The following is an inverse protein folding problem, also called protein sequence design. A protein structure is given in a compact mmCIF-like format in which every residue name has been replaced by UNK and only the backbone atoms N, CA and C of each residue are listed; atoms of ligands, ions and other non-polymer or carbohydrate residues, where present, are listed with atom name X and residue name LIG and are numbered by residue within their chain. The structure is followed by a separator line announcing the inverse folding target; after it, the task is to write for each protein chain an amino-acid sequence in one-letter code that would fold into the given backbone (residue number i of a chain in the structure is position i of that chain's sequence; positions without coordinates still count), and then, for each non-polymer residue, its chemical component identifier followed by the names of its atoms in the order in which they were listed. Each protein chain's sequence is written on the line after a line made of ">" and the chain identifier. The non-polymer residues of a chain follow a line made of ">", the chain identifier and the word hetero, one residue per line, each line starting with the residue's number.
data_IF_655420222364
#
_entry.id   IF_655420222364
#
_cell.length_a   1.000
_cell.length_b   1.000
_cell.length_c   1.000
_cell.angle_alpha   90.00
_cell.angle_beta   90.00
_cell.angle_gamma   90.00
#
_symmetry.space_group_name_H-M   'P 1'
#
loop_
_entity.id
_entity.type
_entity.pdbx_description
1 polymer ?
#
# COMPACT_ATOMS: atom_id res chain seq x y z
N UNK A 1 -4.92 -12.38 -20.00
CA UNK A 1 -4.41 -10.69 -18.92
C UNK A 1 -3.88 -9.70 -20.74
N UNK A 2 -4.77 -8.48 -20.26
CA UNK A 2 -4.69 -7.38 -20.96
C UNK A 2 -3.69 -6.15 -20.64
N UNK A 3 -2.83 -5.68 -20.77
CA UNK A 3 -2.34 -4.25 -20.52
C UNK A 3 -2.98 -3.60 -21.19
N UNK A 4 -3.15 -2.18 -19.65
CA UNK A 4 -3.52 -1.25 -20.66
C UNK A 4 -3.06 0.42 -20.46
N UNK A 5 -3.07 1.15 -21.17
CA UNK A 5 -2.86 2.41 -20.24
C UNK A 5 -3.45 3.49 -19.36
N UNK A 6 -3.58 4.26 -18.63
CA UNK A 6 -4.17 5.16 -18.04
C UNK A 6 -3.35 5.85 -17.81
N UNK A 7 -4.56 7.11 -17.58
CA UNK A 7 -3.60 9.02 -17.39
C UNK A 7 -3.68 8.44 -16.04
N UNK A 8 -2.35 9.83 -15.48
CA UNK A 8 -2.20 9.42 -14.18
C UNK A 8 -3.67 9.96 -13.18
N UNK A 9 -3.70 8.95 -12.14
CA UNK A 9 -4.71 9.42 -11.29
C UNK A 9 -3.85 9.50 -10.19
N UNK A 10 -4.70 10.23 -8.37
CA UNK A 10 -4.34 10.43 -7.91
C UNK A 10 -3.87 9.31 -6.67
N UNK A 11 -3.81 8.43 -7.48
CA UNK A 11 -3.61 7.07 -6.21
C UNK A 11 -1.70 6.37 -6.62
N UNK A 12 -1.29 7.57 -7.12
CA UNK A 12 0.53 7.21 -6.90
C UNK A 12 1.04 5.56 -7.16
N UNK A 13 0.46 5.16 -7.59
CA UNK A 13 1.13 3.56 -7.96
C UNK A 13 1.26 3.66 -9.93
N UNK A 14 2.57 2.91 -10.38
CA UNK A 14 3.03 3.04 -11.99
C UNK A 14 2.29 2.20 -12.22
N UNK A 15 1.64 1.30 -11.33
CA UNK A 15 0.97 0.12 -12.10
C UNK A 15 0.03 -0.57 -11.08
N UNK A 16 -1.13 -1.10 -11.47
CA UNK A 16 -2.03 -1.74 -10.69
C UNK A 16 -2.75 -2.59 -11.81
N UNK A 17 -3.23 -3.79 -11.10
CA UNK A 17 -3.72 -4.81 -11.68
C UNK A 17 -5.55 -4.92 -11.03
N UNK A 18 -6.38 -4.90 -12.08
CA UNK A 18 -7.62 -5.40 -11.77
C UNK A 18 -8.24 -6.48 -12.34
N UNK A 19 -9.22 -7.30 -11.48
CA UNK A 19 -9.66 -8.95 -11.22
C UNK A 19 -10.87 -8.68 -12.22
N UNK A 20 -11.09 -9.83 -13.11
CA UNK A 20 -12.58 -9.74 -14.32
C UNK A 20 -13.68 -9.63 -12.96
N UNK A 21 -14.62 -8.95 -13.00
CA UNK A 21 -15.89 -9.43 -12.57
C UNK A 21 -16.78 -11.06 -12.79
N UNK A 22 -16.58 -10.59 -14.16
CA UNK A 22 -17.25 -12.24 -15.41
C UNK A 22 -15.69 -12.81 -15.42
N UNK A 23 -16.81 -14.17 -15.64
CA UNK A 23 -15.04 -15.43 -16.21
C UNK A 23 -14.58 -15.00 -17.68
N UNK A 24 -16.19 -14.38 -18.57
CA UNK A 24 -15.24 -14.03 -19.82
C UNK A 24 -14.11 -13.28 -20.03
N UNK A 25 -13.95 -12.13 -18.79
CA UNK A 25 -13.62 -11.04 -18.92
C UNK A 25 -11.80 -11.41 -18.41
N UNK A 26 -10.66 -10.34 -18.48
CA UNK A 26 -9.70 -10.73 -18.99
C UNK A 26 -8.90 -10.20 -17.68
N UNK A 27 -8.18 -10.78 -16.99
CA UNK A 27 -7.46 -9.53 -16.12
C UNK A 27 -6.48 -8.39 -16.29
N UNK A 28 -7.02 -7.23 -15.91
CA UNK A 28 -6.21 -5.92 -16.43
C UNK A 28 -5.08 -5.38 -15.34
N UNK A 29 -4.14 -4.96 -16.42
CA UNK A 29 -2.58 -4.48 -15.89
C UNK A 29 -3.07 -3.03 -16.04
N UNK A 30 -3.20 -2.04 -15.41
CA UNK A 30 -2.96 -0.60 -16.11
C UNK A 30 -1.72 0.11 -15.43
N UNK A 31 -1.02 1.08 -16.55
CA UNK A 31 0.25 1.45 -16.54
C UNK A 31 -0.09 2.90 -16.53
N UNK A 32 0.60 3.46 -16.19
CA UNK A 32 0.78 5.11 -16.46
C UNK A 32 2.06 5.34 -16.97
N UNK A 33 2.30 6.35 -18.01
CA UNK A 33 3.33 6.28 -18.71
C UNK A 33 4.86 6.68 -17.62
N UNK A 34 4.75 7.64 -17.39
CA UNK A 34 6.11 7.50 -16.09
C UNK A 34 6.44 5.99 -15.63
N UNK A 35 5.75 4.82 -15.89
CA UNK A 35 6.26 3.54 -15.70
C UNK A 35 6.79 2.97 -16.75
N UNK A 36 6.49 3.27 -17.59
CA UNK A 36 7.36 2.60 -19.16
C UNK A 36 8.75 2.37 -18.84
N UNK A 37 9.80 3.21 -18.22
CA UNK A 37 10.99 2.53 -18.39
C UNK A 37 11.33 1.31 -16.96
N UNK A 38 10.29 1.12 -16.15
CA UNK A 38 9.85 -0.07 -15.67
C UNK A 38 9.21 -1.58 -15.87
N UNK A 39 8.74 -0.53 -16.92
CA UNK A 39 7.64 -1.85 -17.46
C UNK A 39 7.46 -3.07 -17.38
N UNK A 40 8.15 -4.08 -16.89
CA UNK A 40 8.93 -5.41 -17.07
C UNK A 40 8.85 -5.80 -15.84
N UNK A 41 9.44 -4.89 -14.91
CA UNK A 41 9.31 -5.00 -13.33
C UNK A 41 8.17 -4.85 -12.95
N UNK A 42 7.34 -3.91 -13.24
CA UNK A 42 6.04 -3.27 -12.69
C UNK A 42 4.80 -4.70 -13.22
N UNK A 43 4.72 -4.98 -14.63
CA UNK A 43 4.15 -6.09 -14.91
C UNK A 43 4.05 -7.31 -14.57
N UNK A 44 5.36 -7.82 -13.91
CA UNK A 44 5.74 -8.90 -12.91
C UNK A 44 5.22 -8.85 -11.83
N UNK A 45 5.73 -7.48 -10.96
CA UNK A 45 5.01 -7.23 -9.77
C UNK A 45 3.53 -7.79 -9.74
N UNK A 46 2.91 -7.23 -10.58
CA UNK A 46 1.50 -6.98 -10.47
C UNK A 46 0.31 -8.44 -11.11
N UNK A 47 1.55 -9.23 -11.87
CA UNK A 47 1.22 -10.37 -11.86
C UNK A 47 1.45 -11.60 -10.92
N UNK A 48 2.37 -11.21 -9.84
CA UNK A 48 2.69 -11.73 -8.47
C UNK A 48 1.72 -11.47 -7.70
N UNK A 49 1.07 -10.22 -7.63
CA UNK A 49 -0.22 -10.31 -6.98
C UNK A 49 -1.66 -11.04 -7.32
N UNK A 50 -1.41 -11.25 -8.82
CA UNK A 50 -2.29 -12.30 -8.87
C UNK A 50 -2.31 -13.73 -8.58
N UNK A 51 -1.18 -14.13 -9.05
CA UNK A 51 -0.20 -15.23 -8.89
C UNK A 51 -0.69 -16.13 -7.30
N UNK A 52 -0.30 -14.85 -6.13
CA UNK A 52 -0.83 -14.99 -4.87
C UNK A 52 -1.93 -15.16 -4.78
N UNK A 53 -3.06 -14.47 -5.01
CA UNK A 53 -4.14 -14.38 -4.62
C UNK A 53 -5.11 -15.70 -5.38
N UNK A 54 -4.97 -16.56 -6.79
CA UNK A 54 -5.79 -17.07 -7.26
C UNK A 54 -5.19 -18.49 -6.96
N UNK A 55 -3.55 -18.31 -5.82
CA UNK A 55 -3.05 -19.91 -5.54
C UNK A 55 -4.05 -20.13 -4.01
N UNK A 56 -4.40 -19.16 -3.75
CA UNK A 56 -5.31 -20.01 -2.53
C UNK A 56 -6.58 -20.26 -3.22
N UNK A 57 -7.97 -21.11 -2.40
CA UNK A 57 -8.97 -21.66 -2.83
C UNK A 57 -9.74 -20.30 -2.97
N UNK A 58 -10.91 -20.95 -3.65
CA UNK A 58 -12.07 -19.40 -4.25
C UNK A 58 -11.97 -19.19 -3.00
N UNK A 59 -13.15 -19.50 -1.80
CA UNK A 59 -13.51 -19.28 -1.20
C UNK A 59 -12.30 -18.25 0.28
N UNK A 60 -11.21 -18.57 0.08
CA UNK A 60 -10.33 -17.37 0.70
C UNK A 60 -9.38 -16.56 -0.12
N UNK A 61 -9.87 -16.18 -1.62
CA UNK A 61 -9.62 -15.03 -2.21
C UNK A 61 -10.16 -14.09 -1.81
N UNK A 62 -10.15 -12.96 -0.90
CA UNK A 62 -10.18 -11.81 -0.13
C UNK A 62 -9.89 -10.82 -0.49
N UNK A 63 -10.36 -9.76 -0.87
CA UNK A 63 -9.38 -8.47 -1.30
C UNK A 63 -10.18 -7.59 0.04
N UNK A 64 -9.40 -6.75 0.25
CA UNK A 64 -10.05 -5.36 1.13
C UNK A 64 -10.85 -4.44 0.40
N UNK A 65 -11.83 -4.28 0.83
CA UNK A 65 -13.02 -3.44 0.92
C UNK A 65 -13.67 -2.23 2.00
N UNK A 66 -13.25 -1.18 0.85
CA UNK A 66 -14.07 0.23 1.74
C UNK A 66 -15.67 0.22 1.27
N UNK A 67 -16.77 -0.50 1.74
CA UNK A 67 -17.90 -0.33 2.12
C UNK A 67 -18.74 1.21 2.34
N UNK A 68 -19.66 1.69 2.02
CA UNK A 68 -20.30 3.01 1.77
C UNK A 68 -20.44 3.35 3.62
N UNK A 69 -20.83 2.38 4.57
CA UNK A 69 -20.85 2.47 5.54
C UNK A 69 -19.67 2.87 6.30
N UNK A 70 -18.49 2.01 6.22
CA UNK A 70 -16.90 2.13 6.67
C UNK A 70 -16.64 3.57 5.93
N UNK A 71 -16.50 3.91 4.66
CA UNK A 71 -16.61 5.35 4.17
C UNK A 71 -17.28 6.06 4.95
N UNK A 72 -18.43 6.16 5.25
CA UNK A 72 -19.17 7.04 6.30
C UNK A 72 -18.94 7.50 7.41
N UNK A 73 -18.49 6.26 8.39
CA UNK A 73 -18.55 6.06 9.57
C UNK A 73 -16.97 7.32 9.84
N UNK A 74 -16.07 6.64 8.64
CA UNK A 74 -14.75 7.13 9.05
C UNK A 74 -13.99 7.94 8.65
N UNK A 75 -15.03 9.24 7.49
CA UNK A 75 -14.76 10.73 7.00
C UNK A 75 -15.49 10.89 8.09
N UNK A 76 -16.76 11.19 8.80
CA UNK A 76 -17.24 11.64 9.79
C UNK A 76 -16.37 12.17 10.77
N UNK A 77 -16.25 10.76 11.17
CA UNK A 77 -14.75 10.70 12.48
C UNK A 77 -13.37 11.41 11.98
N UNK A 78 -13.11 11.54 11.25
CA UNK A 78 -11.58 11.84 10.77
C UNK A 78 -11.83 14.06 10.43
N UNK A 79 -13.25 14.31 9.83
CA UNK A 79 -13.49 15.40 9.24
C UNK A 79 -13.46 16.42 10.19
N UNK A 80 -13.46 16.47 11.46
CA UNK A 80 -13.44 17.27 12.33
C UNK A 80 -11.95 18.07 12.25
N UNK A 81 -11.04 17.04 12.43
CA UNK A 81 -9.58 16.97 12.49
C UNK A 81 -9.22 17.19 11.60
N UNK A 82 -9.66 16.86 10.37
CA UNK A 82 -9.15 17.51 8.78
C UNK A 82 -9.73 18.79 8.68
N UNK A 83 -10.91 19.27 9.18
CA UNK A 83 -11.26 20.80 9.50
C UNK A 83 -10.66 21.78 10.38
N UNK A 84 -9.98 21.26 11.23
CA UNK A 84 -8.77 22.14 11.77
C UNK A 84 -7.41 22.49 10.94
N UNK A 85 -7.23 21.51 10.28
CA UNK A 85 -5.41 21.82 9.45
C UNK A 85 -5.67 22.26 7.81
N UNK A 86 -6.97 22.16 7.99
CA UNK A 86 -7.71 22.14 6.42
C UNK A 86 -8.56 22.60 5.60
N UNK A 87 -9.28 24.17 6.72
CA UNK A 87 -10.57 24.40 6.82
C UNK A 87 -10.64 25.55 5.76
N UNK A 88 -9.64 25.98 5.70
CA UNK A 88 -9.12 27.27 4.75
C UNK A 88 -9.68 26.77 2.81
N UNK A 89 -9.04 25.68 2.80
CA UNK A 89 -9.13 24.88 1.10
C UNK A 89 -10.37 25.24 0.70
N UNK A 90 -10.69 24.86 -0.36
CA UNK A 90 -12.28 25.12 -1.16
C UNK A 90 -12.56 23.77 -1.41
N UNK A 91 -12.08 23.08 -0.44
CA UNK A 91 -12.18 21.40 -0.28
C UNK A 91 -12.94 20.71 0.76
N UNK A 92 -14.38 20.14 0.79
CA UNK A 92 -14.77 19.70 2.19
C UNK A 92 -14.34 18.67 2.48
N UNK A 93 -14.07 18.72 4.02
CA UNK A 93 -13.26 18.44 5.00
C UNK A 93 -13.25 16.43 4.97
N UNK A 94 -14.52 16.54 4.77
CA UNK A 94 -14.63 14.91 4.21
C UNK A 94 -14.51 14.16 3.13
N UNK A 95 -14.61 15.03 2.15
CA UNK A 95 -13.62 14.50 0.88
C UNK A 95 -12.00 14.23 0.99
N UNK A 96 -11.57 15.05 1.69
CA UNK A 96 -9.56 14.97 2.10
C UNK A 96 -9.52 14.04 3.23
N UNK A 97 -10.81 13.67 4.16
CA UNK A 97 -11.15 12.46 4.93
C UNK A 97 -11.06 11.21 4.52
N UNK A 98 -11.86 11.58 3.47
CA UNK A 98 -12.02 9.93 2.40
C UNK A 98 -10.53 9.68 1.66
N UNK A 99 -10.02 10.59 1.10
CA UNK A 99 -8.77 10.35 0.89
C UNK A 99 -7.56 9.78 1.54
N UNK A 100 -7.37 10.59 2.55
CA UNK A 100 -6.89 9.86 4.24
C UNK A 100 -7.40 8.11 4.49
N UNK A 101 -8.45 7.87 4.12
CA UNK A 101 -9.11 6.83 4.85
C UNK A 101 -9.14 5.73 3.15
N UNK A 102 -8.63 5.98 2.25
CA UNK A 102 -8.77 4.94 1.85
C UNK A 102 -6.89 5.15 1.42
N UNK A 103 -6.09 6.06 1.52
CA UNK A 103 -4.90 5.97 1.69
C UNK A 103 -4.03 4.84 2.11
N UNK A 104 -4.57 4.98 3.43
CA UNK A 104 -4.34 4.02 4.75
C UNK A 104 -4.39 2.84 4.57
N UNK A 105 -5.97 2.37 4.10
CA UNK A 105 -6.36 1.23 3.80
C UNK A 105 -5.51 0.42 3.09
N UNK A 106 -5.36 1.53 1.88
CA UNK A 106 -4.21 1.18 0.69
C UNK A 106 -3.57 0.62 0.78
N UNK A 107 -1.98 1.22 2.03
CA UNK A 107 -0.91 0.96 2.67
C UNK A 107 -1.13 -0.43 3.34
N UNK A 108 -2.03 -0.09 4.47
CA UNK A 108 -2.13 -1.20 5.32
C UNK A 108 -2.71 -3.03 4.50
N UNK A 109 -3.14 -2.56 3.95
CA UNK A 109 -3.66 -3.85 2.62
C UNK A 109 -2.60 -4.09 1.95
N UNK A 110 -2.34 -3.23 1.42
CA UNK A 110 -1.10 -4.18 -0.19
C UNK A 110 -0.22 -3.92 0.32
N UNK A 111 0.96 -3.63 1.68
CA UNK A 111 2.72 -3.23 1.94
C UNK A 111 2.41 -4.70 2.66
N UNK A 112 1.90 -5.73 3.26
CA UNK A 112 2.15 -7.32 3.14
C UNK A 112 2.51 -7.71 2.38
N UNK A 113 1.90 -7.70 1.05
CA UNK A 113 1.69 -8.48 -0.51
C UNK A 113 2.95 -8.45 -1.05
N UNK A 114 3.13 -6.58 -1.06
CA UNK A 114 3.68 -5.86 -1.46
C UNK A 114 5.39 -6.13 -1.31
N UNK A 115 5.74 -6.07 -0.15
CA UNK A 115 6.84 -6.20 0.36
C UNK A 115 7.72 -7.83 -0.05
N UNK A 116 6.66 -9.06 0.14
CA UNK A 116 6.79 -10.13 -0.45
C UNK A 116 7.04 -10.39 -1.70
N UNK A 117 6.14 -9.94 -2.53
CA UNK A 117 6.64 -9.63 -3.86
C UNK A 117 7.74 -9.56 -4.38
N UNK A 118 8.05 -7.83 -3.49
CA UNK A 118 9.72 -7.60 -4.19
C UNK A 118 10.65 -8.47 -3.44
N UNK A 119 10.56 -9.31 -2.58
CA UNK A 119 11.44 -10.21 -2.11
C UNK A 119 11.39 -11.71 -3.13
N UNK A 120 10.35 -11.57 -3.42
CA UNK A 120 10.02 -13.11 -4.77
C UNK A 120 10.78 -12.49 -5.56
N UNK A 121 10.79 -11.40 -6.37
CA UNK A 121 11.26 -10.56 -7.58
C UNK A 121 12.35 -10.46 -7.35
N UNK A 122 13.55 -10.07 -6.44
CA UNK A 122 14.85 -9.50 -6.03
C UNK A 122 15.41 -11.01 -5.86
N UNK A 123 14.91 -11.95 -5.20
CA UNK A 123 15.77 -13.40 -5.44
C UNK A 123 15.61 -14.20 -6.60
N UNK A 124 14.12 -14.33 -7.00
CA UNK A 124 13.97 -14.92 -8.37
C UNK A 124 14.63 -14.82 -9.55
N UNK A 125 14.47 -13.47 -9.55
CA UNK A 125 14.59 -12.49 -11.01
C UNK A 125 16.13 -11.49 -11.03
N UNK A 126 17.21 -12.09 -10.94
CA UNK A 126 18.21 -10.77 -10.78
C UNK A 126 18.31 -10.07 -11.61
N UNK A 127 17.49 -10.43 -13.28
CA UNK A 127 17.73 -9.43 -14.41
C UNK A 127 16.77 -8.82 -14.03
N UNK A 128 15.71 -8.42 -13.23
CA UNK A 128 15.09 -7.44 -12.93
C UNK A 128 15.50 -6.45 -11.78
N UNK A 129 16.75 -7.26 -11.11
CA UNK A 129 17.03 -5.93 -10.26
C UNK A 129 17.46 -4.57 -10.27
N UNK A 130 18.29 -4.14 -10.96
CA UNK A 130 18.56 -3.62 -11.58
C UNK A 130 17.77 -2.04 -11.43
N UNK A 131 16.40 -2.60 -12.29
CA UNK A 131 15.28 -1.61 -12.31
C UNK A 131 14.61 -1.68 -10.99
N UNK A 132 14.38 -2.26 -10.52
CA UNK A 132 13.57 -2.89 -9.44
C UNK A 132 14.18 -2.18 -8.27
N UNK A 133 15.41 -2.48 -8.33
CA UNK A 133 16.04 -1.45 -7.09
C UNK A 133 15.97 0.36 -7.31
N UNK A 134 15.86 0.95 -8.56
CA UNK A 134 15.96 2.00 -9.20
C UNK A 134 14.21 2.36 -8.77
N UNK A 135 13.52 1.45 -8.94
CA UNK A 135 11.75 1.89 -8.49
C UNK A 135 11.67 2.21 -7.14
N UNK A 136 12.51 1.17 -6.08
CA UNK A 136 12.41 1.25 -5.04
C UNK A 136 12.77 1.99 -4.28
N UNK A 137 13.90 3.00 -4.99
CA UNK A 137 14.61 3.95 -3.96
C UNK A 137 13.81 5.36 -4.61
N UNK A 138 13.00 5.48 -5.80
CA UNK A 138 12.28 6.49 -6.45
C UNK A 138 11.18 6.32 -5.12
N UNK A 139 10.57 5.17 -5.01
CA UNK A 139 9.51 5.54 -4.42
C UNK A 139 9.79 5.27 -2.84
N UNK A 140 10.79 5.53 -2.13
CA UNK A 140 11.40 5.97 -0.88
C UNK A 140 11.62 6.91 -0.70
N UNK A 141 11.99 7.73 -1.76
CA UNK A 141 12.40 9.47 -2.15
C UNK A 141 11.04 9.90 -1.58
N UNK A 142 9.96 9.41 -2.43
CA UNK A 142 8.91 10.38 -2.40
C UNK A 142 7.63 9.99 -1.06
N UNK A 143 7.96 8.81 -0.49
CA UNK A 143 7.87 8.48 0.55
C UNK A 143 8.53 9.51 1.81
N UNK A 144 9.63 9.55 2.07
CA UNK A 144 10.29 10.55 2.82
C UNK A 144 9.36 12.19 2.48
N UNK A 145 8.98 12.20 1.43
CA UNK A 145 8.45 13.78 1.29
C UNK A 145 7.33 14.26 2.50
N UNK A 146 6.74 12.82 2.97
CA UNK A 146 5.66 12.69 3.88
C UNK A 146 5.96 12.97 4.98
N UNK A 147 7.03 12.93 5.44
CA UNK A 147 7.83 14.01 6.72
C UNK A 147 7.98 14.51 6.81
N UNK A 148 7.50 15.85 6.13
CA UNK A 148 8.28 17.07 5.94
C UNK A 148 7.45 18.17 6.99
N UNK A 149 7.71 18.91 8.06
CA UNK A 149 7.10 19.65 8.74
C UNK A 149 5.98 20.33 8.26
N UNK A 150 6.17 20.92 6.77
CA UNK A 150 4.21 21.72 6.28
C UNK A 150 3.56 20.25 6.00
N UNK A 151 3.69 19.20 5.79
CA UNK A 151 2.94 18.01 5.31
C UNK A 151 2.30 17.78 6.86
N UNK A 152 3.40 17.92 8.31
CA UNK A 152 2.55 17.46 9.43
C UNK A 152 2.05 18.24 9.88
N UNK A 153 2.17 19.79 9.33
CA UNK A 153 0.98 20.77 10.20
C UNK A 153 -0.54 20.86 9.42
N UNK A 154 -0.67 20.07 8.02
CA UNK A 154 -2.01 20.18 8.18
C UNK A 154 -2.36 18.79 7.89
N UNK A 155 -1.58 17.72 8.12
CA UNK A 155 -2.34 16.51 8.37
C UNK A 155 -2.93 16.16 9.91
N UNK A 156 -3.98 15.61 9.66
CA UNK A 156 -4.19 15.12 11.12
C UNK A 156 -3.54 14.31 12.05
N UNK A 157 -3.09 14.73 13.15
CA UNK A 157 -2.12 13.91 13.76
C UNK A 157 -2.37 11.90 13.92
N UNK A 158 -3.09 11.44 13.98
CA UNK A 158 -3.47 10.77 13.63
C UNK A 158 -3.50 9.48 12.25
N UNK A 159 -3.99 10.36 11.41
CA UNK A 159 -2.89 10.02 10.03
C UNK A 159 -1.58 10.36 9.62
N UNK A 160 -1.14 11.11 9.78
CA UNK A 160 0.73 11.39 9.93
C UNK A 160 0.85 10.65 10.75
N UNK A 161 0.65 9.83 12.16
CA UNK A 161 1.41 8.84 12.91
C UNK A 161 1.28 7.87 12.19
N UNK A 162 -0.14 7.26 11.74
CA UNK A 162 -0.08 5.85 11.02
C UNK A 162 0.58 5.60 9.55
N UNK A 163 -0.05 6.61 8.43
CA UNK A 163 1.17 6.41 7.23
C UNK A 163 2.60 6.44 7.81
N UNK A 164 2.76 7.37 8.43
CA UNK A 164 4.32 7.29 8.47
C UNK A 164 5.08 6.20 9.35
N UNK A 165 4.12 5.73 10.53
CA UNK A 165 4.52 4.31 10.61
C UNK A 165 4.39 2.83 10.09
N UNK A 166 3.37 3.24 8.88
CA UNK A 166 3.43 2.13 7.92
C UNK A 166 4.51 2.07 6.49
N UNK A 167 4.63 3.56 6.81
CA UNK A 167 5.89 4.21 5.13
C UNK A 167 7.36 3.67 6.53
N UNK A 168 7.43 3.93 7.67
CA UNK A 168 8.40 3.25 7.97
C UNK A 168 8.65 2.07 7.85
N UNK A 169 7.50 1.64 8.20
CA UNK A 169 8.11 -0.28 7.55
C UNK A 169 8.57 -0.62 6.27
N UNK A 170 7.45 -0.16 5.70
CA UNK A 170 8.13 -0.28 4.41
C UNK A 170 9.22 -0.14 4.02
N UNK A 171 10.17 1.64 4.02
CA UNK A 171 11.62 1.78 4.08
C UNK A 171 12.46 0.76 4.54
N UNK A 172 12.05 0.60 6.35
CA UNK A 172 12.64 -0.06 6.92
C UNK A 172 12.94 -1.73 6.21
N UNK A 173 12.03 -2.41 5.69
CA UNK A 173 11.99 -3.99 4.77
C UNK A 173 12.61 -3.48 3.43
N UNK A 174 12.63 -2.97 2.96
CA UNK A 174 13.27 -2.41 1.61
C UNK A 174 14.86 -2.06 1.81
N UNK A 175 15.16 -1.29 2.84
CA UNK A 175 16.56 -0.85 3.46
C UNK A 175 17.48 -2.33 3.63
N UNK A 176 16.39 -3.22 4.39
CA UNK A 176 16.85 -4.67 4.74
C UNK A 176 17.00 -5.32 3.30
N UNK A 177 15.80 -5.55 2.42
CA UNK A 177 15.86 -6.11 0.99
C UNK A 177 17.58 -5.94 0.31
N UNK A 178 17.51 -4.52 -0.09
CA UNK A 178 18.74 -4.04 -0.36
C UNK A 178 20.07 -4.11 0.03
N UNK A 179 20.09 -4.02 1.39
CA UNK A 179 21.47 -3.97 1.72
C UNK A 179 21.96 -2.56 2.41
N UNK A 180 20.87 -1.68 2.22
CA UNK A 180 20.87 -0.16 2.39
C UNK A 180 20.08 0.40 3.11
N UNK A 181 20.63 0.25 5.03
CA UNK A 181 20.18 0.72 6.45
C UNK A 181 19.94 2.31 5.74
N UNK A 182 20.55 3.43 5.32
CA UNK A 182 20.03 4.79 4.88
C UNK A 182 19.08 4.74 4.10
N UNK A 183 17.94 4.21 3.49
CA UNK A 183 17.44 3.99 2.85
C UNK A 183 16.09 4.35 3.99
N UNK A 184 16.19 3.70 5.39
CA UNK A 184 15.03 4.07 6.84
C UNK A 184 15.25 4.88 7.99
N UNK A 185 16.73 5.40 7.40
CA UNK A 185 17.01 6.39 8.33
C UNK A 185 16.60 7.62 8.66
N UNK A 186 15.61 8.16 7.63
CA UNK A 186 14.63 9.31 7.43
C UNK A 186 13.78 9.49 8.50
N UNK A 187 13.44 7.90 8.64
CA UNK A 187 12.03 7.69 9.81
C UNK A 187 12.75 7.52 10.93
N UNK A 188 13.77 6.74 10.81
CA UNK A 188 14.61 6.39 12.51
C UNK A 188 14.80 7.75 13.37
N UNK A 189 14.90 8.93 12.21
CA UNK A 189 15.14 10.07 12.97
C UNK A 189 13.83 10.71 13.33
N UNK A 190 13.09 10.34 12.89
CA UNK A 190 11.73 11.39 12.62
C UNK A 190 10.99 10.52 14.03
N UNK A 191 11.71 9.16 14.51
CA UNK A 191 10.95 9.02 15.52
C UNK A 191 9.75 7.55 15.18
N UNK A 192 9.73 7.04 13.78
CA UNK A 192 8.86 5.91 13.51
C UNK A 192 10.01 5.00 13.34
N UNK A 193 11.27 5.01 13.71
CA UNK A 193 12.04 3.92 13.64
C UNK A 193 11.84 2.64 14.35
N UNK A 194 11.25 2.73 15.72
CA UNK A 194 10.90 1.47 16.89
C UNK A 194 9.69 0.75 15.81
N UNK A 195 8.31 1.32 15.96
CA UNK A 195 7.26 1.08 15.29
C UNK A 195 7.58 0.37 13.14
N UNK A 196 8.46 0.96 12.91
CA UNK A 196 8.55 0.64 12.04
C UNK A 196 9.18 -0.74 11.68
N UNK A 197 10.55 -0.79 11.94
CA UNK A 197 11.22 -1.87 13.13
C UNK A 197 10.37 -3.37 13.24
N UNK A 198 9.18 -2.95 14.08
CA UNK A 198 8.56 -4.01 14.48
C UNK A 198 7.54 -4.36 13.46
N UNK A 199 6.74 -3.45 12.80
CA UNK A 199 6.39 -4.02 11.66
C UNK A 199 6.94 -4.94 10.32
N UNK A 200 8.36 -4.50 10.36
CA UNK A 200 8.90 -5.21 8.90
C UNK A 200 9.35 -6.21 9.18
N UNK A 201 9.88 -6.58 11.00
CA UNK A 201 10.22 -7.69 11.16
C UNK A 201 9.30 -8.86 11.34
N UNK A 202 7.81 -8.60 11.62
CA UNK A 202 7.22 -9.20 11.19
C UNK A 202 6.54 -9.93 10.21
N UNK A 203 6.88 -9.09 9.39
CA UNK A 203 6.73 -9.39 7.67
C UNK A 203 8.37 -10.53 7.16
N UNK A 204 9.68 -9.77 7.70
CA UNK A 204 10.68 -10.39 6.91
C UNK A 204 10.66 -11.54 7.59
N UNK A 205 10.31 -11.87 9.33
CA UNK A 205 10.28 -13.74 9.46
C UNK A 205 9.64 -14.51 8.38
N UNK A 206 8.55 -13.56 7.74
CA UNK A 206 7.39 -14.78 7.22
C UNK A 206 7.68 -14.25 5.56
N UNK A 207 8.37 -14.05 5.53
CA UNK A 207 9.10 -13.13 3.62
C UNK A 207 8.31 -13.94 2.73
N UNK A 208 8.47 -15.71 2.77
CA UNK A 208 7.94 -16.19 1.44
C UNK A 208 6.73 -16.66 1.65
N UNK A 209 6.17 -16.62 2.77
CA UNK A 209 4.25 -16.80 3.05
C UNK A 209 3.13 -16.36 2.26
N UNK A 210 2.10 -17.24 2.17
CA UNK A 210 1.58 -17.22 1.40
C UNK A 210 0.25 -15.97 1.55
N UNK A 211 -0.24 -16.04 0.39
CA UNK A 211 -1.68 -14.49 0.47
C UNK A 211 -2.08 -14.77 2.02
N UNK A 212 -2.78 -15.79 2.40
CA UNK A 212 -3.37 -16.10 3.87
C UNK A 212 -2.66 -15.15 4.92
N UNK A 213 -0.94 -15.43 5.01
CA UNK A 213 -0.49 -14.76 5.85
C UNK A 213 -0.36 -13.07 5.57
N UNK A 214 -0.21 -12.65 4.43
CA UNK A 214 -0.42 -11.32 4.01
C UNK A 214 -1.54 -10.44 4.87
N UNK A 215 -3.07 -11.36 4.48
CA UNK A 215 -4.27 -10.76 5.46
C UNK A 215 -3.99 -11.27 6.87
N UNK A 216 -3.29 -11.92 7.18
CA UNK A 216 -3.07 -12.12 8.88
C UNK A 216 -2.40 -10.43 9.61
N UNK A 217 -1.09 -10.59 8.82
CA UNK A 217 -0.52 -9.34 9.41
C UNK A 217 -0.67 -8.08 8.71
N UNK A 218 -1.92 -8.22 7.86
CA UNK A 218 -2.47 -6.35 7.58
C UNK A 218 -3.85 -6.41 8.83
N UNK A 219 -4.02 -7.69 9.07
CA UNK A 219 -5.08 -7.53 10.19
C UNK A 219 -4.64 -7.31 11.62
N UNK A 220 -3.19 -7.88 11.92
CA UNK A 220 -2.13 -7.67 12.84
C UNK A 220 -2.07 -6.38 13.12
N UNK A 221 -1.65 -5.66 11.72
CA UNK A 221 -1.02 -4.18 11.30
C UNK A 221 -2.88 -3.34 12.00
N UNK A 222 -3.81 -3.65 11.54
CA UNK A 222 -4.77 -3.04 11.76
C UNK A 222 -5.30 -2.87 13.04
N UNK A 223 -5.13 -4.00 13.84
CA UNK A 223 -4.85 -4.00 15.61
C UNK A 223 -4.57 -3.15 16.09
N UNK A 224 -3.34 -2.58 15.56
CA UNK A 224 -2.12 -2.27 16.36
C UNK A 224 -2.81 -0.99 16.19
N UNK A 225 -3.25 -0.33 15.03
CA UNK A 225 -3.59 1.16 14.81
C UNK A 225 -4.76 1.88 15.56
N UNK A 226 -5.54 0.30 15.86
CA UNK A 226 -7.60 0.43 16.08
C UNK A 226 -8.12 0.97 14.89
N UNK A 227 -7.51 0.38 13.87
CA UNK A 227 -8.62 0.76 12.39
C UNK A 227 -8.93 -0.37 11.98
N UNK A 228 -9.07 -1.50 12.56
CA UNK A 228 -10.14 -2.71 12.19
C UNK A 228 -10.97 -2.92 11.45
N UNK A 229 -11.68 -1.80 12.05
CA UNK A 229 -13.03 -1.66 11.10
C UNK A 229 -13.25 -0.68 9.65
N UNK A 230 -11.71 -0.03 9.47
CA UNK A 230 -11.66 0.50 8.18
C UNK A 230 -11.79 0.22 7.01
N UNK A 231 -12.21 -1.54 7.34
CA UNK A 231 -12.02 -2.18 5.86
C UNK A 231 -12.91 -3.12 6.28
N UNK A 232 -13.11 -3.94 5.21
CA UNK A 232 -13.68 -5.68 5.59
C UNK A 232 -12.84 -6.45 4.35
N UNK A 233 -13.10 -7.72 4.59
CA UNK A 233 -12.37 -8.63 3.70
C UNK A 233 -13.82 -9.28 3.25
N UNK A 234 -13.54 -8.84 1.57
CA UNK A 234 -14.66 -9.27 1.09
C UNK A 234 -14.42 -10.45 -0.17
N UNK A 235 -15.04 -11.54 -0.76
CA UNK A 235 -14.78 -12.33 -2.01
C UNK A 235 -14.21 -11.52 -2.83
N UNK A 236 -13.11 -11.42 -3.86
CA UNK A 236 -12.78 -10.65 -5.12
C UNK A 236 -13.81 -10.65 -6.15
N UNK A 237 -14.57 -11.80 -6.07
CA UNK A 237 -15.62 -11.24 -7.11
C UNK A 237 -17.23 -12.06 -6.16
N UNK A 238 -18.01 -10.86 -5.63
CA UNK A 238 -19.57 -11.33 -4.40
C UNK A 238 -20.23 -12.48 -5.66
N UNK A 239 -20.53 -13.53 -5.64
CA UNK A 239 -21.03 -14.58 -6.07
C UNK A 239 -22.69 -14.22 -5.92
N UNK A 240 -23.42 -13.77 -7.17
CA UNK A 240 -24.48 -13.43 -7.45
C UNK A 240 -25.24 -14.61 -7.00
#
# INVERSE_FOLDING_TARGET
>A
MVLRYRRPDIHGSYAHITYPQDDDEPHTIFIIPQGLPALDYLVSHECLHALRLFAQPEDERLMAFIGPEQQNQVTRALAPSVWQRCGDLPVPSEEIAAVYHAGIVGQVANFPSDLRIETSLFEGYPDLRPVQEATLRANIAELVLGLHKEVQKVTPPFVFRVQNALNSAYCTFIARLLGDAALAQPYRQAGFGRIGAELADQLWNTRFADYRRDRRDTESWTRKFGIERWFTWMPYRLKG
#
